data_IF_695194163186
#
_entry.id   IF_695194163186
#
_cell.length_a   1.000
_cell.length_b   1.000
_cell.length_c   1.000
_cell.angle_alpha   90.00
_cell.angle_beta   90.00
_cell.angle_gamma   90.00
#
_symmetry.space_group_name_H-M   'P 1'
#
loop_
_entity.id
_entity.type
_entity.pdbx_description
1 polymer ?
#
# COMPACT_ATOMS: atom_id res chain seq x y z
N UNK A 1 36.02 -74.16 3.35
CA UNK A 1 36.64 -75.35 2.43
C UNK A 1 36.17 -74.80 0.84
N UNK A 2 36.49 -74.77 0.25
CA UNK A 2 36.18 -75.16 -1.35
C UNK A 2 34.84 -74.67 -1.44
N UNK A 3 34.48 -73.85 -2.96
CA UNK A 3 34.50 -74.52 -4.38
C UNK A 3 33.58 -75.22 -4.62
N UNK A 4 32.58 -74.75 -5.70
CA UNK A 4 32.65 -74.80 -7.00
C UNK A 4 32.02 -75.34 -8.30
N UNK A 5 30.96 -75.07 -8.74
CA UNK A 5 30.92 -75.45 -9.95
C UNK A 5 29.56 -74.92 -10.62
N UNK A 6 29.53 -73.68 -11.21
CA UNK A 6 29.15 -73.85 -13.45
C UNK A 6 28.33 -74.68 -13.84
N UNK A 7 27.31 -74.66 -14.02
CA UNK A 7 26.67 -74.60 -15.38
C UNK A 7 26.07 -73.51 -16.18
N UNK A 8 26.69 -73.03 -17.35
CA UNK A 8 26.01 -72.01 -18.43
C UNK A 8 25.36 -72.79 -19.49
N UNK A 9 24.04 -72.11 -19.61
CA UNK A 9 23.38 -72.07 -20.94
C UNK A 9 22.38 -70.98 -20.69
N UNK A 10 21.97 -70.45 -21.78
CA UNK A 10 22.76 -70.08 -23.47
C UNK A 10 21.31 -68.81 -23.96
N UNK A 11 21.82 -67.89 -24.49
CA UNK A 11 21.66 -66.91 -25.03
C UNK A 11 19.92 -66.88 -26.04
N UNK A 12 19.69 -66.07 -25.22
CA UNK A 12 18.15 -65.71 -26.67
C UNK A 12 17.62 -64.72 -26.69
N UNK A 13 18.31 -63.78 -27.16
CA UNK A 13 18.17 -62.48 -27.59
C UNK A 13 17.12 -62.34 -28.53
N UNK A 14 15.56 -62.18 -28.07
CA UNK A 14 14.61 -61.72 -29.04
C UNK A 14 14.55 -60.17 -29.57
N UNK A 15 14.71 -58.99 -30.62
CA UNK A 15 14.33 -58.05 -30.32
C UNK A 15 13.51 -57.14 -29.72
N UNK A 16 13.88 -56.38 -28.41
CA UNK A 16 13.35 -55.49 -27.74
C UNK A 16 12.65 -54.71 -28.91
N UNK A 17 11.63 -54.19 -29.68
CA UNK A 17 10.74 -53.05 -29.78
C UNK A 17 11.21 -52.18 -29.70
N UNK A 18 11.85 -51.22 -30.17
CA UNK A 18 12.26 -49.64 -29.99
C UNK A 18 10.79 -48.84 -29.46
N UNK A 19 10.58 -48.84 -28.30
CA UNK A 19 9.26 -47.64 -28.07
C UNK A 19 9.92 -46.70 -28.60
N UNK A 20 8.68 -46.20 -29.44
CA UNK A 20 8.60 -44.81 -30.46
C UNK A 20 8.64 -43.54 -29.06
N UNK A 21 9.62 -43.06 -28.75
CA UNK A 21 9.29 -42.03 -27.68
C UNK A 21 8.70 -40.92 -28.78
N UNK A 22 7.25 -40.72 -28.22
CA UNK A 22 7.16 -39.52 -28.97
C UNK A 22 7.18 -38.35 -28.82
N UNK A 23 7.89 -37.57 -30.07
CA UNK A 23 8.58 -36.20 -29.72
C UNK A 23 7.68 -35.08 -28.75
N UNK A 24 8.26 -34.47 -28.00
CA UNK A 24 7.74 -33.57 -27.02
C UNK A 24 7.26 -32.42 -27.82
N UNK A 25 5.36 -32.38 -27.37
CA UNK A 25 4.54 -31.57 -27.94
C UNK A 25 5.04 -29.82 -28.18
N UNK A 26 5.47 -29.50 -29.32
CA UNK A 26 6.02 -28.31 -29.23
C UNK A 26 4.89 -27.58 -29.06
N UNK A 27 4.48 -26.92 -27.40
CA UNK A 27 3.74 -25.71 -26.96
C UNK A 27 4.26 -24.32 -27.57
N UNK A 28 4.12 -23.96 -28.94
CA UNK A 28 4.39 -22.60 -29.21
C UNK A 28 3.29 -21.61 -28.55
N UNK A 29 4.15 -20.59 -27.99
CA UNK A 29 3.32 -19.30 -27.81
C UNK A 29 2.38 -19.09 -28.04
N UNK A 30 1.37 -18.87 -28.51
CA UNK A 30 0.62 -17.99 -29.35
C UNK A 30 0.54 -16.90 -28.32
N UNK A 31 1.17 -15.84 -28.79
CA UNK A 31 0.91 -14.10 -28.57
C UNK A 31 0.03 -13.80 -28.99
N UNK A 32 -0.77 -13.72 -28.17
CA UNK A 32 -2.55 -13.07 -28.03
C UNK A 32 -1.92 -11.46 -27.92
N UNK A 33 -3.00 -10.43 -28.31
CA UNK A 33 -3.07 -9.00 -28.14
C UNK A 33 -3.67 -9.06 -26.74
N UNK A 34 -3.11 -8.45 -25.94
CA UNK A 34 -3.34 -8.35 -24.69
C UNK A 34 -4.76 -7.21 -24.18
N UNK A 35 -5.68 -7.83 -23.82
CA UNK A 35 -7.43 -7.77 -23.63
C UNK A 35 -7.08 -5.62 -22.91
N UNK A 36 -8.20 -5.46 -23.52
CA UNK A 36 -7.73 -3.81 -22.79
C UNK A 36 -7.89 -3.70 -21.07
N UNK A 37 -8.33 -4.69 -20.68
CA UNK A 37 -7.92 -4.04 -19.20
C UNK A 37 -6.85 -4.54 -18.65
N UNK A 38 -6.19 -5.35 -19.48
CA UNK A 38 -4.90 -5.86 -18.81
C UNK A 38 -4.09 -4.12 -19.11
N UNK A 39 -4.06 -3.52 -20.37
CA UNK A 39 -3.30 -2.15 -20.18
C UNK A 39 -3.66 -1.44 -19.41
N UNK A 40 -5.30 -1.61 -19.02
CA UNK A 40 -5.59 -0.55 -18.16
C UNK A 40 -5.26 -0.05 -16.47
N UNK A 41 -4.48 -1.87 -16.27
CA UNK A 41 -4.07 -2.01 -14.44
C UNK A 41 -3.29 -0.61 -14.30
N UNK A 42 -3.06 -0.28 -13.19
CA UNK A 42 -2.12 0.83 -12.67
C UNK A 42 -1.37 0.05 -11.22
N UNK A 43 -0.01 -0.56 -12.13
CA UNK A 43 0.40 -1.25 -10.96
C UNK A 43 0.77 -0.63 -9.91
N UNK A 44 1.71 0.63 -9.71
CA UNK A 44 2.38 1.11 -9.13
C UNK A 44 1.75 2.55 -8.91
N UNK A 45 1.84 3.22 -7.56
CA UNK A 45 1.44 4.82 -6.97
C UNK A 45 2.13 5.66 -7.96
N UNK A 46 3.27 5.78 -8.11
CA UNK A 46 4.30 6.58 -9.18
C UNK A 46 3.32 6.55 -10.52
N UNK A 47 2.57 5.29 -11.32
CA UNK A 47 2.19 5.54 -12.53
C UNK A 47 0.82 5.91 -12.77
N UNK A 48 0.07 5.71 -10.58
CA UNK A 48 -1.01 6.06 -10.67
C UNK A 48 -1.00 7.91 -11.01
N UNK A 49 -0.40 7.91 -10.30
CA UNK A 49 0.16 9.84 -9.97
C UNK A 49 0.41 10.39 -11.76
N UNK A 50 1.14 9.51 -12.80
CA UNK A 50 1.95 10.05 -13.56
C UNK A 50 0.52 10.11 -15.20
N UNK A 51 -0.66 8.79 -14.83
CA UNK A 51 -1.67 9.24 -15.22
C UNK A 51 -2.49 10.28 -15.10
N UNK A 52 -2.72 10.47 -13.62
CA UNK A 52 -3.44 11.22 -13.13
C UNK A 52 -2.98 13.12 -13.63
N UNK A 53 -1.99 12.73 -14.11
CA UNK A 53 -0.85 14.29 -14.40
C UNK A 53 -1.00 13.82 -15.86
N UNK A 54 -1.58 12.68 -16.52
CA UNK A 54 -1.59 12.95 -17.88
C UNK A 54 -0.36 12.85 -18.50
N UNK A 55 0.81 12.82 -17.80
CA UNK A 55 2.33 12.24 -18.23
C UNK A 55 2.39 11.46 -18.92
N UNK A 56 1.96 9.89 -18.55
CA UNK A 56 1.61 9.08 -19.22
C UNK A 56 1.05 8.41 -19.74
N UNK A 57 0.71 7.87 -20.76
CA UNK A 57 -0.78 7.10 -21.58
C UNK A 57 -1.48 5.87 -20.85
N UNK A 58 -2.52 5.35 -20.83
CA UNK A 58 -2.53 3.76 -20.37
C UNK A 58 -1.67 2.64 -20.60
N UNK A 59 -0.96 2.80 -21.71
CA UNK A 59 0.01 1.59 -21.65
C UNK A 59 1.66 1.89 -21.31
N UNK A 60 1.76 3.74 -20.05
CA UNK A 60 2.79 3.58 -19.80
C UNK A 60 4.09 4.36 -20.57
N UNK A 61 3.57 5.13 -22.11
CA UNK A 61 4.21 5.58 -22.62
C UNK A 61 4.19 7.10 -22.40
N UNK A 62 5.55 7.83 -22.35
CA UNK A 62 5.28 9.40 -22.34
C UNK A 62 4.46 10.70 -23.13
N UNK A 63 3.89 10.91 -22.76
CA UNK A 63 2.75 12.06 -23.66
C UNK A 63 4.01 13.20 -23.37
N UNK A 64 4.04 14.33 -24.38
CA UNK A 64 4.69 14.96 -24.92
C UNK A 64 3.70 16.40 -24.27
N UNK A 65 4.56 17.53 -23.75
CA UNK A 65 4.04 18.28 -23.20
C UNK A 65 3.13 19.13 -23.74
N UNK A 66 3.18 19.21 -25.27
CA UNK A 66 2.23 19.83 -26.68
C UNK A 66 1.12 18.93 -26.52
N UNK A 67 0.77 17.67 -26.27
CA UNK A 67 0.09 17.07 -26.29
C UNK A 67 -1.15 16.97 -24.83
N UNK A 68 -0.22 17.68 -23.52
CA UNK A 68 -1.18 17.69 -22.49
C UNK A 68 -2.16 18.51 -22.59
N UNK A 69 -3.63 18.23 -23.25
CA UNK A 69 -4.71 19.04 -22.96
C UNK A 69 -5.35 18.88 -21.81
N UNK A 70 -6.36 19.59 -21.83
CA UNK A 70 -7.18 19.83 -20.33
C UNK A 70 -8.14 18.38 -20.21
N UNK A 71 -8.77 18.24 -21.56
CA UNK A 71 -10.08 17.04 -22.15
C UNK A 71 -9.26 15.85 -21.93
N UNK A 72 -7.80 15.62 -22.29
CA UNK A 72 -7.18 14.24 -22.71
C UNK A 72 -7.21 13.74 -21.57
N UNK A 73 -6.96 14.93 -20.62
CA UNK A 73 -6.32 14.94 -19.37
C UNK A 73 -7.68 14.14 -18.27
N UNK A 74 -8.83 14.93 -18.47
CA UNK A 74 -9.71 14.45 -17.91
C UNK A 74 -10.12 13.31 -17.85
N UNK A 75 -10.08 12.60 -18.83
CA UNK A 75 -10.61 11.55 -19.88
C UNK A 75 -9.35 10.64 -19.07
N UNK A 76 -8.23 10.64 -18.67
CA UNK A 76 -7.66 9.99 -18.34
C UNK A 76 -7.35 9.81 -17.06
N UNK A 77 -8.26 10.91 -15.80
CA UNK A 77 -8.68 11.19 -14.69
C UNK A 77 -10.05 10.28 -14.59
N UNK A 78 -10.43 10.71 -15.22
CA UNK A 78 -12.20 9.73 -15.53
C UNK A 78 -11.69 8.11 -15.40
N UNK A 79 -10.60 7.57 -16.08
CA UNK A 79 -10.17 6.19 -16.34
C UNK A 79 -9.75 5.99 -14.80
N UNK A 80 -9.34 6.23 -13.86
CA UNK A 80 -8.51 6.32 -12.49
C UNK A 80 -9.66 5.95 -11.51
N UNK A 81 -10.54 6.00 -11.72
CA UNK A 81 -11.69 5.76 -11.20
C UNK A 81 -12.62 4.06 -10.87
N UNK A 82 -12.44 3.70 -9.44
CA UNK A 82 -12.97 2.20 -9.89
C UNK A 82 -14.55 2.85 -10.06
N UNK A 83 -14.87 1.66 -10.98
CA UNK A 83 -15.80 1.90 -11.92
C UNK A 83 -17.24 0.67 -11.10
N UNK A 84 -16.44 -0.35 -10.34
CA UNK A 84 -17.04 -0.97 -9.61
C UNK A 84 -17.58 -0.19 -8.02
N UNK A 85 -16.63 0.20 -7.40
CA UNK A 85 -17.20 1.00 -6.38
C UNK A 85 -18.03 2.39 -6.51
N UNK A 86 -17.73 2.92 -7.86
CA UNK A 86 -19.33 3.78 -8.29
C UNK A 86 -20.54 2.71 -9.06
N UNK A 87 -20.45 1.79 -8.97
CA UNK A 87 -21.87 1.25 -9.59
C UNK A 87 -21.98 0.09 -8.17
N UNK A 88 -21.17 0.04 -7.48
CA UNK A 88 -21.87 -1.11 -6.09
C UNK A 88 -22.07 0.22 -4.74
N UNK A 89 -21.09 0.64 -4.86
CA UNK A 89 -22.18 2.53 -3.96
C UNK A 89 -23.57 2.76 -4.64
N UNK A 90 -24.33 2.55 -3.62
CA UNK A 90 -25.24 2.92 -3.39
C UNK A 90 -25.32 4.45 -4.71
N UNK A 91 -26.96 5.03 -5.01
CA UNK A 91 -27.34 5.86 -5.99
C UNK A 91 -26.61 7.41 -5.32
N UNK A 92 -26.40 7.66 -4.19
CA UNK A 92 -26.08 8.44 -3.33
C UNK A 92 -24.98 8.93 -2.74
N UNK A 93 -24.06 7.81 -3.14
CA UNK A 93 -22.63 8.44 -2.54
C UNK A 93 -22.07 9.33 -3.41
N UNK A 94 -21.23 9.90 -2.06
CA UNK A 94 -20.56 11.68 -2.66
C UNK A 94 -20.02 11.25 -3.56
N UNK A 95 -18.77 10.23 -3.73
CA UNK A 95 -17.64 10.16 -4.76
C UNK A 95 -18.78 10.06 -6.69
N UNK A 96 -20.09 9.66 -6.51
CA UNK A 96 -20.86 9.64 -8.03
C UNK A 96 -21.24 11.13 -8.10
N UNK A 97 -21.98 12.07 -6.75
CA UNK A 97 -22.31 12.72 -7.28
C UNK A 97 -21.44 14.12 -7.30
N UNK A 98 -20.16 14.33 -7.07
CA UNK A 98 -18.95 14.97 -6.99
C UNK A 98 -18.26 14.79 -8.37
N UNK A 99 -17.79 13.07 -8.71
CA UNK A 99 -16.80 13.00 -9.56
C UNK A 99 -16.31 14.44 -10.15
N UNK A 100 -17.41 14.31 -11.20
CA UNK A 100 -17.17 15.30 -12.60
C UNK A 100 -16.72 16.65 -11.96
N UNK A 101 -17.55 17.11 -10.81
CA UNK A 101 -17.01 18.82 -10.34
C UNK A 101 -15.54 18.18 -9.92
N UNK A 102 -15.59 17.34 -9.44
CA UNK A 102 -13.70 17.19 -8.58
C UNK A 102 -12.90 17.08 -10.25
N UNK A 103 -13.40 16.37 -10.87
CA UNK A 103 -12.41 16.48 -12.59
C UNK A 103 -12.54 17.88 -12.96
N UNK A 104 -13.14 18.53 -13.20
CA UNK A 104 -13.13 19.98 -13.53
C UNK A 104 -12.56 20.80 -12.98
N UNK A 105 -12.38 20.77 -11.77
CA UNK A 105 -11.76 21.50 -10.71
C UNK A 105 -10.85 21.35 -10.65
N UNK A 106 -9.85 20.03 -10.49
CA UNK A 106 -8.37 19.68 -10.71
C UNK A 106 -7.56 20.22 -12.33
N UNK A 107 -8.56 19.63 -13.10
CA UNK A 107 -8.27 20.34 -14.80
C UNK A 107 -8.06 21.47 -15.14
N UNK A 108 -9.05 22.98 -14.53
CA UNK A 108 -8.97 23.78 -14.48
C UNK A 108 -7.92 24.22 -15.06
N UNK A 109 -7.94 24.71 -16.98
CA UNK A 109 -6.90 25.52 -17.68
C UNK A 109 -6.26 26.60 -16.96
N UNK A 110 -6.88 27.25 -16.22
CA UNK A 110 -6.06 28.29 -15.33
C UNK A 110 -5.38 28.07 -14.28
N UNK A 111 -5.81 27.17 -13.53
CA UNK A 111 -4.94 26.59 -12.67
C UNK A 111 -5.00 25.14 -12.15
N UNK A 112 -4.13 24.18 -13.27
CA UNK A 112 -3.98 22.96 -13.58
C UNK A 112 -3.47 22.19 -11.94
N UNK A 113 -4.15 21.79 -10.95
CA UNK A 113 -4.23 20.88 -9.84
C UNK A 113 -3.52 19.36 -10.71
N UNK A 114 -1.76 19.48 -10.46
CA UNK A 114 -1.15 18.34 -10.52
C UNK A 114 -0.55 17.93 -8.80
N UNK A 115 -0.71 16.51 -8.88
CA UNK A 115 -0.23 15.75 -8.43
C UNK A 115 1.64 15.15 -7.73
N UNK A 116 2.33 15.54 -7.16
CA UNK A 116 3.20 14.86 -6.39
C UNK A 116 3.39 14.23 -5.44
N UNK A 117 4.45 12.87 -5.78
CA UNK A 117 4.74 11.74 -4.78
C UNK A 117 5.42 12.26 -3.47
N UNK A 118 6.31 13.68 -3.92
CA UNK A 118 7.33 14.22 -2.85
C UNK A 118 6.47 15.04 -2.08
N UNK A 119 4.70 15.46 -2.01
CA UNK A 119 4.75 16.06 -1.26
C UNK A 119 4.42 15.14 0.11
N UNK A 120 4.76 16.38 1.32
CA UNK A 120 4.80 16.20 2.57
C UNK A 120 3.40 15.77 3.35
N UNK A 121 2.49 15.60 2.44
CA UNK A 121 1.07 15.44 3.09
C UNK A 121 0.26 13.74 1.90
N UNK A 122 0.94 12.99 1.41
CA UNK A 122 0.62 11.82 1.49
C UNK A 122 0.42 11.03 2.99
N UNK A 123 -0.75 10.65 3.04
CA UNK A 123 -1.48 9.96 4.18
C UNK A 123 -1.74 8.64 3.80
N UNK A 124 -1.84 7.46 4.77
CA UNK A 124 -1.80 6.19 4.48
C UNK A 124 -2.53 5.40 5.97
N UNK A 125 -3.25 4.55 5.62
CA UNK A 125 -3.89 3.22 6.67
C UNK A 125 -3.50 2.09 6.07
N UNK A 126 -3.20 1.80 7.49
CA UNK A 126 -2.29 0.19 6.95
C UNK A 126 -2.91 -0.82 8.19
N UNK A 127 -3.61 -1.53 7.58
CA UNK A 127 -4.01 -2.90 8.86
C UNK A 127 -3.05 -3.99 8.85
N UNK A 128 -2.69 -4.07 10.11
CA UNK A 128 -2.09 -5.25 10.26
C UNK A 128 -2.94 -6.41 10.89
N UNK A 129 -2.60 -7.60 10.72
CA UNK A 129 -3.00 -8.86 11.50
C UNK A 129 -1.94 -8.84 12.58
N UNK A 130 -2.42 -9.29 13.95
CA UNK A 130 -1.55 -9.49 15.20
C UNK A 130 -1.95 -10.88 15.87
N UNK A 131 -1.26 -11.26 16.45
CA UNK A 131 -1.25 -12.28 17.26
C UNK A 131 -1.28 -11.18 18.62
N UNK A 132 -2.43 -11.80 19.31
CA UNK A 132 -1.87 -11.01 20.79
C UNK A 132 -3.06 -11.90 21.94
N UNK A 133 -2.39 -12.30 22.70
CA UNK A 133 -3.12 -13.17 23.98
C UNK A 133 -3.73 -14.71 23.04
N UNK A 134 -2.66 -15.16 22.55
CA UNK A 134 -2.90 -16.57 21.37
C UNK A 134 -3.81 -16.22 20.55
N UNK A 135 -4.77 -15.28 20.24
CA UNK A 135 -5.81 -14.36 19.11
C UNK A 135 -5.50 -14.03 18.21
N UNK A 136 -6.12 -13.83 17.23
CA UNK A 136 -5.25 -13.12 15.92
C UNK A 136 -6.39 -11.47 16.16
N UNK A 137 -5.76 -10.36 16.05
CA UNK A 137 -6.28 -9.21 16.23
C UNK A 137 -5.98 -8.16 15.30
N UNK A 138 -6.84 -7.19 14.53
CA UNK A 138 -6.33 -6.17 13.80
C UNK A 138 -6.00 -5.30 14.28
N UNK A 139 -4.59 -4.41 13.87
CA UNK A 139 -4.27 -3.28 14.45
C UNK A 139 -4.04 -2.02 13.10
N UNK A 140 -4.44 -1.01 13.21
CA UNK A 140 -4.98 0.01 11.95
C UNK A 140 -4.08 0.86 12.69
N UNK A 141 -2.61 1.13 11.62
CA UNK A 141 -2.11 2.05 11.32
C UNK A 141 -2.24 3.08 10.91
N UNK A 142 -2.15 4.43 10.76
CA UNK A 142 -2.67 5.86 10.51
C UNK A 142 -0.80 6.25 9.90
N UNK A 143 -0.60 6.82 9.06
CA UNK A 143 0.63 7.46 8.62
C UNK A 143 0.30 8.33 7.53
N UNK A 144 1.51 9.14 7.64
CA UNK A 144 1.90 10.59 6.65
C UNK A 144 3.16 9.95 6.09
N UNK A 145 3.60 10.40 4.77
CA UNK A 145 4.59 10.98 4.50
C UNK A 145 5.72 12.37 5.31
N UNK A 146 6.55 12.18 5.34
CA UNK A 146 7.60 13.29 5.90
C UNK A 146 8.72 13.53 5.39
N UNK A 147 9.18 14.50 5.68
CA UNK A 147 10.38 14.61 5.06
C UNK A 147 11.44 14.30 6.17
N UNK A 148 12.44 13.71 6.33
CA UNK A 148 12.85 13.43 7.38
C UNK A 148 15.02 13.82 7.16
N UNK A 149 16.06 13.62 7.88
CA UNK A 149 17.56 13.70 7.55
C UNK A 149 17.70 12.86 6.47
N UNK A 150 16.91 11.64 6.39
CA UNK A 150 16.98 10.90 5.80
C UNK A 150 16.43 10.44 4.64
N UNK A 151 15.49 11.64 4.27
CA UNK A 151 15.17 11.59 3.08
C UNK A 151 13.42 11.81 3.28
N UNK A 152 12.48 10.72 2.02
CA UNK A 152 11.36 11.20 2.50
C UNK A 152 10.43 10.00 2.83
N UNK A 153 10.06 9.59 4.23
CA UNK A 153 9.75 8.02 4.87
C UNK A 153 8.48 8.19 5.51
N UNK A 154 7.60 7.39 5.65
CA UNK A 154 6.12 7.05 6.02
C UNK A 154 6.79 7.25 7.41
N UNK A 155 5.70 7.83 8.12
CA UNK A 155 6.09 8.36 10.45
C UNK A 155 4.11 7.91 10.50
N UNK A 156 4.49 7.22 11.91
CA UNK A 156 3.12 6.67 12.30
C UNK A 156 2.32 7.79 13.03
N UNK A 157 1.40 8.38 12.45
CA UNK A 157 0.85 9.14 13.46
C UNK A 157 -0.03 8.79 15.06
N UNK A 158 -0.99 7.96 14.59
CA UNK A 158 -1.29 6.49 15.28
C UNK A 158 -1.86 5.52 15.15
N UNK A 159 -1.67 4.33 16.41
CA UNK A 159 -2.29 2.92 15.83
C UNK A 159 -3.97 2.63 17.17
N UNK A 160 -5.00 2.33 16.40
CA UNK A 160 -6.00 1.64 17.01
C UNK A 160 -5.85 0.06 17.09
N UNK A 161 -6.65 -0.17 17.84
CA UNK A 161 -6.40 -2.03 17.97
C UNK A 161 -7.66 -1.85 19.10
N UNK A 162 -9.09 -3.05 19.02
CA UNK A 162 -9.42 -2.85 19.92
C UNK A 162 -9.17 -3.35 21.92
N UNK A 163 -7.60 -4.05 21.42
CA UNK A 163 -7.34 -4.41 23.04
C UNK A 163 -6.19 -3.06 23.76
N UNK A 164 -6.14 -2.07 22.23
CA UNK A 164 -5.64 -0.94 23.34
C UNK A 164 -6.28 -0.01 24.21
N UNK A 165 -7.76 -0.23 23.65
CA UNK A 165 -9.08 0.53 24.21
C UNK A 165 -9.29 -0.28 26.03
N UNK A 166 -8.57 -1.37 26.39
CA UNK A 166 -9.13 -2.29 26.91
C UNK A 166 -8.71 -1.55 28.33
N UNK A 167 -8.81 -0.96 29.44
CA UNK A 167 -8.48 -0.40 30.54
C UNK A 167 -8.31 -1.68 31.99
N UNK A 168 -6.89 -2.25 31.01
CA UNK A 168 -6.03 -3.14 31.84
C UNK A 168 -5.45 -2.49 32.59
N UNK A 169 -5.31 -2.61 34.41
CA UNK A 169 -5.07 -1.42 34.96
C UNK A 169 -3.41 -1.58 34.84
N UNK A 170 -2.91 -0.69 33.50
CA UNK A 170 -1.54 -0.04 33.87
C UNK A 170 -1.63 1.12 34.36
N UNK A 171 -1.31 0.95 35.95
CA UNK A 171 -1.15 2.34 36.56
C UNK A 171 -0.97 3.39 36.08
N UNK A 172 -1.46 4.45 36.44
CA UNK A 172 -1.04 5.98 35.76
C UNK A 172 0.39 6.39 36.22
N UNK A 173 1.19 5.80 35.81
CA UNK A 173 2.46 6.27 35.63
C UNK A 173 3.24 5.88 34.54
N UNK A 174 3.11 5.70 33.38
CA UNK A 174 3.96 5.90 32.10
C UNK A 174 4.57 7.31 32.07
N UNK A 175 5.68 7.52 33.26
CA UNK A 175 6.40 9.00 32.75
C UNK A 175 7.17 8.40 31.56
N UNK A 176 7.83 9.52 30.79
CA UNK A 176 8.13 9.63 29.68
C UNK A 176 9.72 8.03 29.13
N UNK A 177 9.21 7.40 28.21
CA UNK A 177 10.21 6.05 28.34
C UNK A 177 11.14 6.51 28.36
N UNK A 178 12.27 6.18 29.30
CA UNK A 178 13.80 5.72 29.42
C UNK A 178 14.00 5.47 28.40
N UNK A 179 14.47 5.94 27.31
CA UNK A 179 15.68 5.08 25.91
C UNK A 179 16.96 4.45 26.66
N UNK A 180 16.72 3.24 26.89
CA UNK A 180 17.54 2.32 27.21
C UNK A 180 18.79 2.57 25.77
N UNK A 181 19.77 3.56 25.54
CA UNK A 181 20.52 4.05 24.35
C UNK A 181 21.37 2.63 24.77
N UNK A 182 21.37 1.54 25.05
CA UNK A 182 22.79 0.69 25.12
C UNK A 182 22.31 -1.16 24.91
N UNK A 183 22.12 -0.69 23.28
CA UNK A 183 22.34 -2.56 22.62
C UNK A 183 21.98 -2.47 21.40
N UNK A 184 22.53 -1.68 19.91
CA UNK A 184 23.36 -2.76 19.30
C UNK A 184 23.92 -2.65 18.13
N UNK A 185 24.77 -3.41 17.30
CA UNK A 185 25.75 -3.19 16.66
C UNK A 185 25.89 -2.33 15.35
N UNK A 186 26.77 -2.16 14.54
CA UNK A 186 26.33 -0.91 13.65
C UNK A 186 25.33 -1.32 12.28
N UNK A 187 24.56 -2.22 12.58
CA UNK A 187 23.48 -2.21 11.16
C UNK A 187 22.60 -0.88 11.42
N UNK A 188 22.85 0.12 12.45
CA UNK A 188 22.32 1.24 12.66
C UNK A 188 21.80 1.90 11.60
N UNK A 189 21.58 1.86 10.05
CA UNK A 189 21.20 2.81 9.13
C UNK A 189 19.48 2.81 9.10
N UNK A 190 18.68 1.52 9.32
CA UNK A 190 17.71 1.56 9.12
C UNK A 190 16.78 1.61 9.95
N UNK A 191 16.83 1.65 11.11
CA UNK A 191 16.49 1.46 12.72
C UNK A 191 15.11 2.97 12.16
N UNK A 192 14.20 2.56 12.38
CA UNK A 192 13.17 4.11 12.35
C UNK A 192 12.81 4.54 10.95
N UNK A 193 12.85 3.68 9.90
CA UNK A 193 12.95 4.26 8.73
C UNK A 193 11.76 3.40 7.82
N UNK A 194 10.66 3.81 7.14
CA UNK A 194 9.75 3.13 6.22
C UNK A 194 9.98 4.02 4.97
N UNK A 195 10.26 3.14 4.09
CA UNK A 195 10.91 4.38 2.75
C UNK A 195 9.23 4.82 1.96
N UNK A 196 9.30 5.52 1.01
CA UNK A 196 8.12 6.35 0.51
C UNK A 196 7.38 5.25 -0.42
N UNK A 197 7.70 4.17 -0.95
CA UNK A 197 7.74 3.16 -1.40
C UNK A 197 7.10 1.91 -0.76
N UNK A 198 6.60 1.69 0.59
CA UNK A 198 6.65 1.21 1.36
C UNK A 198 5.23 0.49 0.72
N UNK A 199 4.20 1.09 0.41
CA UNK A 199 2.62 1.06 0.21
C UNK A 199 2.70 -0.45 -0.90
N UNK A 200 3.79 -0.18 -1.93
CA UNK A 200 4.11 -1.13 -2.98
C UNK A 200 4.03 -2.45 -2.79
N UNK A 201 5.08 -2.90 -0.84
CA UNK A 201 5.22 -3.69 -0.21
C UNK A 201 4.07 -4.49 0.71
N UNK A 202 2.93 -3.26 0.52
CA UNK A 202 1.59 -3.71 1.71
C UNK A 202 2.71 -3.48 2.79
N UNK A 203 3.86 -2.50 3.21
CA UNK A 203 4.56 -1.68 4.19
C UNK A 203 5.34 -3.18 4.82
N UNK A 204 5.88 -3.97 4.30
CA UNK A 204 6.96 -4.67 4.72
C UNK A 204 7.86 -4.59 6.04
N UNK A 205 8.01 -3.07 5.72
CA UNK A 205 8.85 -2.48 6.55
C UNK A 205 8.29 -2.25 8.26
N UNK A 206 7.37 -1.86 7.92
CA UNK A 206 6.54 -1.94 9.17
C UNK A 206 6.12 -3.33 9.88
N UNK A 207 5.93 -3.74 9.31
CA UNK A 207 5.83 -6.07 9.58
C UNK A 207 6.92 -6.24 10.34
N UNK A 208 8.40 -6.01 9.52
CA UNK A 208 9.48 -6.10 10.26
C UNK A 208 10.08 -5.19 11.41
N UNK A 209 9.23 -4.29 11.42
CA UNK A 209 9.84 -3.81 12.71
C UNK A 209 9.35 -4.01 14.03
N UNK A 210 8.11 -4.38 14.36
CA UNK A 210 7.13 -5.39 14.57
C UNK A 210 7.65 -6.42 15.14
N UNK A 211 7.59 -7.31 13.56
CA UNK A 211 8.55 -8.79 14.10
C UNK A 211 9.40 -8.59 15.03
N UNK A 212 10.62 -8.08 15.09
CA UNK A 212 12.12 -7.65 15.17
C UNK A 212 11.75 -7.00 16.29
N UNK A 213 10.58 -6.73 17.09
CA UNK A 213 10.83 -6.08 18.36
C UNK A 213 11.03 -4.59 18.86
N UNK A 214 11.42 -4.06 17.19
CA UNK A 214 11.96 -1.96 17.39
C UNK A 214 10.48 -1.77 18.09
N UNK A 215 10.99 -0.35 18.69
CA UNK A 215 10.40 0.76 19.37
C UNK A 215 9.75 1.85 18.29
N UNK A 216 8.70 1.68 18.02
CA UNK A 216 7.59 1.95 17.12
C UNK A 216 7.72 3.53 16.99
N UNK A 217 8.01 3.78 18.42
CA UNK A 217 7.98 5.70 18.92
C UNK A 217 9.11 6.26 18.27
N UNK A 218 10.17 5.61 17.07
CA UNK A 218 10.80 6.01 16.47
C UNK A 218 10.44 5.79 15.15
N UNK A 219 9.37 5.41 15.07
CA UNK A 219 8.64 6.08 13.98
C UNK A 219 7.78 7.05 13.98
N UNK A 220 6.85 7.59 14.72
CA UNK A 220 6.01 8.21 15.49
C UNK A 220 6.72 9.74 14.62
N UNK A 221 5.92 10.32 14.10
CA UNK A 221 5.97 11.93 13.24
C UNK A 221 6.37 12.83 15.05
N UNK A 222 5.79 12.29 15.56
CA UNK A 222 5.90 13.39 17.15
C UNK A 222 6.42 12.26 18.27
N UNK A 223 7.54 11.65 18.08
CA UNK A 223 7.91 10.76 19.36
C UNK A 223 7.67 10.97 20.92
N UNK A 224 7.31 12.40 21.43
CA UNK A 224 7.75 12.80 22.49
C UNK A 224 5.85 12.76 23.24
N UNK A 225 5.14 13.22 21.64
CA UNK A 225 3.74 13.34 21.87
C UNK A 225 2.94 12.75 21.38
N UNK A 226 3.37 11.02 20.98
CA UNK A 226 2.45 9.93 20.39
C UNK A 226 1.58 9.88 21.56
N UNK A 227 0.09 9.52 20.57
CA UNK A 227 -1.31 8.84 21.28
C UNK A 227 -0.88 8.25 22.26
N UNK A 228 -1.78 7.83 23.27
CA UNK A 228 -1.25 6.44 24.69
C UNK A 228 -1.62 5.49 23.82
N UNK A 229 -2.49 5.41 22.69
CA UNK A 229 -2.66 3.92 22.08
C UNK A 229 -1.04 3.58 21.17
N UNK A 230 -0.94 4.45 20.74
CA UNK A 230 0.33 4.05 20.18
C UNK A 230 1.79 3.93 21.25
N UNK A 231 2.02 4.85 21.87
CA UNK A 231 2.96 4.45 22.89
C UNK A 231 2.67 2.83 23.94
N UNK A 232 1.29 2.53 24.28
CA UNK A 232 0.87 1.48 24.65
C UNK A 232 1.16 0.46 23.39
N UNK A 233 0.95 0.40 22.17
CA UNK A 233 0.92 -0.32 21.34
C UNK A 233 2.78 -0.92 20.98
N UNK A 234 4.09 0.05 20.93
CA UNK A 234 4.96 0.22 20.64
C UNK A 234 5.61 -0.48 22.09
N UNK A 235 5.09 -0.27 23.62
CA UNK A 235 5.41 -1.02 24.82
C UNK A 235 4.75 -2.85 24.52
N UNK A 236 3.72 -3.24 23.81
CA UNK A 236 3.43 -4.80 24.01
C UNK A 236 4.36 -5.20 22.82
N UNK A 237 4.76 -4.12 21.60
CA UNK A 237 5.62 -5.04 20.68
C UNK A 237 7.22 -5.05 21.38
N UNK A 238 7.79 -4.31 22.05
CA UNK A 238 8.39 -4.40 22.30
C UNK A 238 8.71 -5.55 23.75
N UNK A 239 7.90 -5.77 23.90
CA UNK A 239 7.81 -6.88 25.54
C UNK A 239 7.54 -7.88 24.40
N UNK A 240 6.80 -8.14 23.04
CA UNK A 240 6.83 -9.41 22.45
C UNK A 240 5.10 -9.60 22.38
N UNK A 241 4.65 -8.88 23.42
CA UNK A 241 3.38 -9.28 23.63
C UNK A 241 2.38 -9.55 22.57
N UNK A 242 2.40 -8.42 21.28
CA UNK A 242 1.84 -8.05 20.22
C UNK A 242 2.98 -9.00 18.72
N UNK A 243 2.46 -10.01 18.29
CA UNK A 243 3.24 -10.08 17.47
C UNK A 243 2.55 -10.12 15.49
N UNK A 244 3.18 -9.53 14.91
CA UNK A 244 2.44 -9.36 13.44
C UNK A 244 2.33 -10.81 13.08
N UNK A 245 1.24 -10.95 12.23
CA UNK A 245 0.50 -12.30 11.45
C UNK A 245 1.09 -11.95 10.20
N UNK A 246 0.35 -10.95 9.43
CA UNK A 246 0.19 -10.29 8.14
C UNK A 246 -0.08 -8.88 7.92
N UNK A 247 0.31 -8.46 6.96
CA UNK A 247 -0.47 -6.82 6.62
C UNK A 247 -1.33 -7.24 5.24
N UNK A 248 -2.14 -6.41 5.52
CA UNK A 248 -3.80 -5.73 4.38
C UNK A 248 -2.67 -4.98 3.47
N UNK A 249 -3.45 -5.11 2.13
CA UNK A 249 -2.93 -4.01 1.43
C UNK A 249 -4.10 -2.33 1.54
N UNK A 250 -2.24 -1.37 1.88
CA UNK A 250 -3.03 -0.06 2.20
C UNK A 250 -3.93 0.77 1.42
N UNK A 251 -4.24 1.46 2.46
CA UNK A 251 -5.31 2.54 1.99
C UNK A 251 -4.73 4.08 1.72
N UNK A 252 -4.65 4.39 0.40
CA UNK A 252 -3.69 6.01 0.49
C UNK A 252 -5.02 6.98 0.35
N UNK A 253 -4.66 8.45 1.22
CA UNK A 253 -5.19 9.65 0.95
C UNK A 253 -4.11 10.54 -0.01
N UNK A 254 -4.50 10.99 -1.05
CA UNK A 254 -4.24 11.82 -1.74
C UNK A 254 -4.73 13.21 -1.07
N UNK A 255 -4.25 14.40 -0.56
CA UNK A 255 -5.30 15.78 -0.36
C UNK A 255 -4.38 16.45 -1.89
N UNK A 256 -5.49 17.45 -2.89
CA UNK A 256 -5.75 17.58 -3.09
C UNK A 256 -5.88 19.15 -3.34
N UNK A 257 -5.83 20.03 -4.43
CA UNK A 257 -5.96 21.49 -3.93
C UNK A 257 -7.76 21.68 -3.90
N UNK A 258 -7.99 22.90 -3.36
CA UNK A 258 -9.37 23.01 -3.16
C UNK A 258 -10.15 22.00 -2.20
N UNK A 259 -9.21 21.29 -1.55
CA UNK A 259 -10.05 20.78 0.19
C UNK A 259 -10.23 19.54 -0.28
N UNK A 260 -10.06 19.15 -1.95
CA UNK A 260 -10.48 17.77 -2.00
C UNK A 260 -9.27 16.60 -1.22
N UNK A 261 -10.15 15.32 -1.26
CA UNK A 261 -9.45 14.32 -0.94
C UNK A 261 -9.36 13.03 -1.55
N UNK A 262 -8.47 12.56 -2.35
CA UNK A 262 -8.93 11.37 -2.94
C UNK A 262 -8.30 10.13 -2.24
N UNK A 263 -9.58 8.83 -2.52
CA UNK A 263 -9.24 8.04 -1.28
C UNK A 263 -8.96 6.68 -2.46
N UNK A 264 -7.45 6.19 -2.64
CA UNK A 264 -6.63 5.37 -3.32
C UNK A 264 -6.87 3.75 -2.97
N UNK A 265 -7.50 3.02 -3.66
CA UNK A 265 -7.32 1.59 -2.81
C UNK A 265 -6.26 0.53 -3.75
N UNK A 266 -5.74 -0.38 -3.90
CA UNK A 266 -5.61 -1.53 -4.77
C UNK A 266 -6.35 -2.44 -5.01
N UNK A 267 -6.72 -2.99 -5.94
CA UNK A 267 -7.61 -3.70 -6.27
C UNK A 267 -7.08 -4.76 -7.68
N UNK A 268 -7.37 -5.93 -6.58
CA UNK A 268 -6.96 -7.25 -8.01
C UNK A 268 -8.09 -8.03 -8.88
N UNK A 269 -8.45 -7.48 -9.75
CA UNK A 269 -9.14 -7.74 -10.52
C UNK A 269 -8.93 -8.93 -11.71
N UNK A 270 -9.56 -9.86 -11.89
CA UNK A 270 -9.14 -10.77 -13.25
C UNK A 270 -9.85 -10.19 -15.06
N UNK A 271 -10.88 -9.28 -14.81
CA UNK A 271 -11.45 -9.22 -15.99
C UNK A 271 -11.89 -8.01 -16.68
N UNK A 272 -11.13 -7.02 -15.01
CA UNK A 272 -11.80 -5.94 -15.12
C UNK A 272 -10.50 -4.76 -14.76
N UNK A 273 -10.65 -3.22 -14.63
CA UNK A 273 -9.80 -2.78 -14.12
C UNK A 273 -9.28 -3.14 -12.97
N UNK A 274 -7.78 -2.93 -12.55
CA UNK A 274 -6.80 -3.27 -11.36
C UNK A 274 -5.95 -2.27 -11.13
N UNK A 275 -5.50 -2.75 -9.70
CA UNK A 275 -4.62 -1.96 -9.57
C UNK A 275 -4.83 -1.10 -8.67
N UNK A 276 -4.17 0.16 -8.27
CA UNK A 276 -4.06 1.43 -7.58
C UNK A 276 -5.32 2.22 -8.01
N UNK A 277 -6.59 2.61 -8.46
CA UNK A 277 -7.59 3.42 -8.03
C UNK A 277 -8.33 4.45 -7.42
N UNK A 278 -8.88 5.54 -7.83
CA UNK A 278 -9.60 5.90 -6.37
C UNK A 278 -11.18 5.35 -6.58
N UNK A 279 -11.20 5.40 -5.28
CA UNK A 279 -12.29 4.36 -4.43
C UNK A 279 -13.38 5.38 -3.77
N UNK A 280 -13.20 6.36 -3.45
CA UNK A 280 -13.81 7.10 -2.50
C UNK A 280 -12.77 8.77 -2.75
N UNK A 281 -13.85 9.99 -2.93
CA UNK A 281 -14.00 11.54 -2.92
C UNK A 281 -14.13 12.10 -1.14
N UNK A 282 -13.38 12.99 -0.81
CA UNK A 282 -13.70 13.73 0.12
C UNK A 282 -13.62 15.38 0.36
N UNK A 283 -14.50 15.70 0.34
CA UNK A 283 -13.88 17.67 0.70
C UNK A 283 -13.74 17.92 2.09
N UNK A 284 -13.00 18.36 2.51
CA UNK A 284 -11.91 18.97 4.16
C UNK A 284 -13.38 19.82 4.36
N UNK A 285 -13.96 21.22 3.49
CA UNK A 285 -14.84 21.96 4.12
C UNK A 285 -15.95 21.57 4.04
N UNK A 286 -16.32 20.46 3.59
CA UNK A 286 -17.77 19.65 4.01
C UNK A 286 -18.19 18.90 5.00
N UNK A 287 -18.96 18.24 4.98
CA UNK A 287 -19.46 16.87 6.20
C UNK A 287 -18.82 15.81 5.77
N UNK A 288 -18.62 15.62 4.75
CA UNK A 288 -18.05 14.28 4.39
C UNK A 288 -16.08 14.35 5.05
N UNK A 289 -15.61 15.42 5.50
CA UNK A 289 -14.80 15.58 6.12
C UNK A 289 -14.73 14.74 7.22
N UNK A 290 -15.92 14.36 8.32
CA UNK A 290 -16.14 13.32 9.37
C UNK A 290 -15.78 11.86 8.70
N UNK A 291 -15.95 11.71 7.45
CA UNK A 291 -15.83 10.32 7.31
C UNK A 291 -14.23 9.84 6.58
N UNK A 292 -12.97 11.14 6.98
CA UNK A 292 -11.74 10.65 7.00
C UNK A 292 -11.52 10.00 8.21
N UNK A 293 -10.14 9.06 8.12
CA UNK A 293 -9.63 8.99 9.42
C UNK A 293 -9.39 9.94 10.55
N UNK A 294 -9.78 10.29 11.71
CA UNK A 294 -9.79 11.35 12.84
C UNK A 294 -8.04 11.32 12.95
N UNK A 295 -7.21 10.38 13.30
CA UNK A 295 -5.90 10.91 13.37
C UNK A 295 -5.27 11.87 11.94
N UNK A 296 -5.76 11.41 11.05
CA UNK A 296 -5.64 12.49 9.69
C UNK A 296 -6.11 14.10 9.79
N UNK A 297 -7.32 14.36 10.58
CA UNK A 297 -7.78 15.80 10.93
C UNK A 297 -7.16 16.67 11.33
N UNK A 298 -5.99 16.59 12.30
CA UNK A 298 -5.31 17.06 12.68
C UNK A 298 -4.34 17.94 11.96
N UNK A 299 -3.83 16.95 10.99
CA UNK A 299 -2.53 16.87 9.92
C UNK A 299 -3.01 17.68 8.68
N UNK A 300 -4.33 17.16 8.26
CA UNK A 300 -4.75 17.59 7.22
C UNK A 300 -5.11 19.82 6.87
N UNK A 301 -4.22 19.90 6.32
CA UNK A 301 -3.72 21.63 6.03
C UNK A 301 -4.24 21.72 4.80
N UNK A 302 -5.55 22.63 4.50
CA UNK A 302 -5.80 22.87 3.20
C UNK A 302 -4.62 23.54 2.36
N UNK A 303 -4.62 22.64 1.31
CA UNK A 303 -3.54 23.20 0.33
C UNK A 303 -3.82 24.33 -0.03
N UNK A 304 -3.38 26.06 0.38
CA UNK A 304 -3.80 26.85 -0.68
C UNK A 304 -2.89 26.99 -1.91
N UNK A 305 -3.61 27.37 -2.83
CA UNK A 305 -2.68 27.09 -4.20
C UNK A 305 -1.49 28.01 -4.16
N UNK A 306 -0.41 27.58 -4.53
CA UNK A 306 0.72 28.43 -4.33
C UNK A 306 0.41 29.41 -5.33
N UNK A 307 0.54 30.41 -5.22
CA UNK A 307 0.48 31.82 -6.03
C UNK A 307 1.48 31.99 -7.22
#
# INVERSE_FOLDING_TARGET
MLATLLLLTALQNGPVKADTLRPPVAVSPQAREPEAFMVQQVTYVSEFINRFNHQITANGRAIPDSLQNTDARKGAIGQLFDRFSSAALNKTSFLRTHKNEFIEQVCDAAKPVRLTFLSNDLYATVRVQTAWQGREQPVDFYLKSATDRQGHAWKILDAQAPFLNESVGVGANVGPAKRNAKTAPDTARTRGFIPLNAQETAFLNLYNQMRDRHDLLQLAVQPNNASSSLVRLAQLVVQGQVTPVHTDYPTLYLPVANGWVVQVNFTNRRHEQSGWLITDLYQLTGTDSRRLPAPFLSYFRPQTPKK
#
